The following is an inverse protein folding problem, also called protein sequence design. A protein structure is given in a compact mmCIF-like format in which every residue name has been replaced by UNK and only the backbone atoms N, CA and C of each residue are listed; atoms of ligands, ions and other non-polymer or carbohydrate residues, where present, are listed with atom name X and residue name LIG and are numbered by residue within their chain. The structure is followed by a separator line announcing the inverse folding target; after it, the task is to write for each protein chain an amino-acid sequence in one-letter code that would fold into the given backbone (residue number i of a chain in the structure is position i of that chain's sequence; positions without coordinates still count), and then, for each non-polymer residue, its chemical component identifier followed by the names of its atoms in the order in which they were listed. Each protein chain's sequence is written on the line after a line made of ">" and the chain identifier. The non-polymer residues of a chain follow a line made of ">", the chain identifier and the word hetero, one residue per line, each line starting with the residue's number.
data_IF_945958704261
#
_entry.id   IF_945958704261
#
_cell.length_a   1.000
_cell.length_b   1.000
_cell.length_c   1.000
_cell.angle_alpha   90.00
_cell.angle_beta   90.00
_cell.angle_gamma   90.00
#
_symmetry.space_group_name_H-M   'P 1'
#
loop_
_entity.id
_entity.type
_entity.pdbx_description
1 polymer ?
#
# COMPACT_ATOMS: atom_id res chain seq x y z
N UNK A 1 29.24 30.84 1.47
CA UNK A 1 28.13 31.41 0.74
C UNK A 1 27.20 31.06 2.46
N UNK A 2 26.65 32.32 2.73
CA UNK A 2 26.20 32.54 4.28
C UNK A 2 24.82 31.99 3.59
N UNK A 3 24.73 30.35 4.27
CA UNK A 3 23.32 29.76 4.40
C UNK A 3 22.73 30.84 5.54
N UNK A 4 21.46 31.37 4.94
CA UNK A 4 20.48 31.96 5.22
C UNK A 4 19.75 30.79 6.43
N UNK A 5 19.82 31.76 7.65
CA UNK A 5 19.03 31.04 8.90
C UNK A 5 17.27 30.81 8.23
N UNK A 6 16.70 29.88 7.98
CA UNK A 6 15.43 29.25 8.45
C UNK A 6 15.01 30.50 9.59
N UNK A 7 14.04 30.87 8.88
CA UNK A 7 13.35 31.86 10.12
C UNK A 7 12.98 30.47 11.31
N UNK A 8 12.70 30.60 12.38
CA UNK A 8 13.01 29.47 13.54
C UNK A 8 11.00 29.38 13.22
N UNK A 9 10.18 30.57 13.21
CA UNK A 9 9.10 30.30 13.23
C UNK A 9 8.21 29.51 11.49
N UNK A 10 9.17 30.00 10.12
CA UNK A 10 9.05 29.32 9.07
C UNK A 10 9.18 27.47 9.58
N UNK A 11 10.50 27.48 10.13
CA UNK A 11 11.06 26.25 10.95
C UNK A 11 10.07 24.98 11.47
N UNK A 12 9.24 25.69 12.44
CA UNK A 12 8.26 24.88 13.13
C UNK A 12 6.60 24.59 12.22
N UNK A 13 6.53 25.83 11.63
CA UNK A 13 5.17 25.29 10.82
C UNK A 13 6.01 24.30 9.79
N UNK A 14 7.23 24.10 8.85
CA UNK A 14 7.26 23.60 8.43
C UNK A 14 7.27 21.91 9.23
N UNK A 15 7.98 21.72 10.16
CA UNK A 15 8.61 20.63 11.18
C UNK A 15 6.99 20.07 11.48
N UNK A 16 6.07 20.87 11.54
CA UNK A 16 4.29 20.34 12.18
C UNK A 16 3.88 20.05 11.16
N UNK A 17 3.68 20.69 9.55
CA UNK A 17 3.24 20.00 8.65
C UNK A 17 3.87 18.81 8.14
N UNK A 18 5.36 18.53 8.35
CA UNK A 18 5.91 17.16 7.68
C UNK A 18 5.24 15.74 8.48
N UNK A 19 5.60 16.00 9.82
CA UNK A 19 4.99 15.41 10.81
C UNK A 19 3.39 14.79 11.04
N UNK A 20 2.78 16.16 10.60
CA UNK A 20 1.40 15.63 10.25
C UNK A 20 0.86 15.02 9.27
N UNK A 21 1.67 15.36 7.66
CA UNK A 21 1.42 14.75 6.85
C UNK A 21 1.86 13.22 6.96
N UNK A 22 3.06 12.73 7.60
CA UNK A 22 3.79 11.68 7.88
C UNK A 22 2.76 10.58 8.20
N UNK A 23 2.43 11.39 9.54
CA UNK A 23 1.34 10.31 10.49
C UNK A 23 -0.22 10.87 9.61
N UNK A 24 -0.85 11.22 9.44
CA UNK A 24 -1.23 10.88 8.03
C UNK A 24 -1.49 10.34 7.19
N UNK A 25 -0.35 10.01 6.60
CA UNK A 25 0.05 9.30 5.54
C UNK A 25 0.04 7.61 5.81
N UNK A 26 0.89 7.55 7.22
CA UNK A 26 0.58 5.96 8.29
C UNK A 26 -0.60 5.75 8.71
N UNK A 27 -1.35 6.50 8.92
CA UNK A 27 -3.11 6.55 9.09
C UNK A 27 -4.16 5.73 7.74
N UNK A 28 -3.46 6.43 6.80
CA UNK A 28 -4.11 6.14 5.82
C UNK A 28 -3.64 4.91 4.71
N UNK A 29 -2.29 4.95 5.12
CA UNK A 29 -1.24 3.58 4.46
C UNK A 29 -0.75 2.79 5.78
N UNK A 30 -1.58 2.01 6.50
CA UNK A 30 -0.78 1.25 7.56
C UNK A 30 0.17 -0.17 7.14
N UNK A 31 0.37 -0.36 6.22
CA UNK A 31 0.92 -1.01 5.64
C UNK A 31 2.13 -0.30 4.84
N UNK A 32 1.87 0.61 4.85
CA UNK A 32 3.48 1.45 4.00
C UNK A 32 4.16 1.92 4.81
N UNK A 33 5.85 0.72 4.27
CA UNK A 33 7.07 1.01 4.82
C UNK A 33 7.34 2.70 5.35
N UNK A 34 7.25 3.35 4.12
CA UNK A 34 7.91 4.22 4.15
C UNK A 34 7.42 5.85 3.03
N UNK A 35 7.64 6.85 2.72
CA UNK A 35 7.33 7.44 2.10
C UNK A 35 8.56 8.36 1.82
N UNK A 36 8.16 8.53 0.10
CA UNK A 36 9.64 9.50 -0.66
C UNK A 36 9.55 10.68 -0.78
N UNK A 37 10.92 10.67 -0.32
CA UNK A 37 11.53 12.67 0.54
C UNK A 37 9.96 13.86 -0.31
N UNK A 38 10.46 13.40 -2.04
CA UNK A 38 9.41 14.13 -3.04
C UNK A 38 7.79 14.60 -2.46
N UNK A 39 7.44 13.34 -2.47
CA UNK A 39 6.10 12.79 -2.33
C UNK A 39 5.51 13.24 -0.76
N UNK A 40 6.36 13.48 0.54
CA UNK A 40 6.23 14.47 1.64
C UNK A 40 6.29 15.64 1.22
N UNK A 41 7.19 16.37 0.37
CA UNK A 41 7.76 17.70 0.15
C UNK A 41 6.34 17.92 -0.47
N UNK A 42 5.74 17.11 -1.49
CA UNK A 42 4.24 17.29 -2.16
C UNK A 42 3.09 17.81 -0.89
N UNK A 43 3.08 16.81 -0.74
CA UNK A 43 2.03 16.83 1.05
C UNK A 43 1.61 17.88 2.00
N UNK A 44 2.94 17.76 2.27
CA UNK A 44 3.11 19.28 3.02
C UNK A 44 2.94 20.69 2.12
N UNK A 45 3.22 20.96 1.23
CA UNK A 45 3.09 21.61 0.59
C UNK A 45 1.38 21.93 0.15
N UNK A 46 0.85 20.86 -0.23
CA UNK A 46 -0.83 20.53 -0.24
C UNK A 46 -1.70 21.29 0.95
N UNK A 47 -0.81 20.76 2.16
CA UNK A 47 -1.36 20.72 3.13
C UNK A 47 -1.25 22.34 3.52
N UNK A 48 -0.09 22.57 3.49
CA UNK A 48 0.30 24.45 3.53
C UNK A 48 -0.94 24.90 2.63
N UNK A 49 -1.22 24.83 1.40
CA UNK A 49 -2.04 25.45 0.38
C UNK A 49 -3.42 25.42 1.04
N UNK A 50 -4.20 24.63 1.63
CA UNK A 50 -5.33 24.49 2.08
C UNK A 50 -5.78 26.01 3.36
N UNK A 51 -6.88 26.77 2.77
CA UNK A 51 -7.01 27.76 4.00
C UNK A 51 -8.15 26.97 5.06
N UNK A 52 -7.15 27.05 6.36
CA UNK A 52 -8.10 26.82 7.80
C UNK A 52 -9.55 26.81 7.38
N UNK A 53 -10.54 26.26 8.50
CA UNK A 53 -11.91 26.92 8.87
C UNK A 53 -11.71 28.24 8.82
N UNK A 54 -12.75 28.94 8.74
CA UNK A 54 -13.06 30.73 9.13
C UNK A 54 -12.97 31.13 9.72
N UNK A 55 -12.58 30.35 11.72
CA UNK A 55 -12.91 30.55 12.79
C UNK A 55 -11.27 30.70 13.14
N UNK A 56 -10.07 30.44 12.39
CA UNK A 56 -8.79 30.63 13.36
C UNK A 56 -8.17 31.20 11.71
N UNK A 57 -8.55 32.64 12.36
CA UNK A 57 -7.84 33.67 11.51
C UNK A 57 -6.04 34.64 12.13
N UNK A 58 -5.01 33.58 11.59
CA UNK A 58 -3.96 33.72 11.92
C UNK A 58 -2.70 32.76 11.58
N UNK A 59 -3.27 31.63 10.58
CA UNK A 59 -2.03 30.73 10.32
C UNK A 59 -1.38 31.28 9.59
N UNK A 60 0.14 31.99 9.96
CA UNK A 60 1.14 31.83 8.87
C UNK A 60 1.49 31.25 7.82
N UNK A 61 1.33 31.19 6.43
CA UNK A 61 1.65 30.31 5.70
C UNK A 61 3.27 30.23 5.13
N UNK A 62 3.27 29.29 4.47
CA UNK A 62 4.49 28.08 4.72
C UNK A 62 5.57 29.47 3.71
N UNK A 63 6.31 29.96 3.94
CA UNK A 63 7.08 30.47 2.71
C UNK A 63 8.32 29.61 2.34
N UNK A 64 8.55 28.82 3.22
CA UNK A 64 9.79 28.15 2.56
C UNK A 64 10.01 27.74 0.80
N UNK A 65 10.95 27.80 0.51
CA UNK A 65 11.04 26.82 -0.47
C UNK A 65 11.57 25.44 -0.90
N UNK A 66 11.20 24.32 -1.17
CA UNK A 66 11.46 23.26 -1.51
C UNK A 66 13.09 22.64 -1.43
N UNK A 67 13.98 23.91 -1.18
CA UNK A 67 15.05 23.33 -0.91
C UNK A 67 15.46 23.19 0.78
N UNK A 68 14.72 24.52 1.21
CA UNK A 68 14.72 24.36 2.79
C UNK A 68 13.73 23.87 3.47
N UNK A 69 12.52 23.50 3.09
CA UNK A 69 11.77 22.35 3.33
C UNK A 69 12.38 21.05 3.37
N UNK A 70 13.19 20.15 2.57
CA UNK A 70 14.19 19.71 2.55
C UNK A 70 14.98 19.60 3.72
N UNK A 71 15.85 20.56 4.12
CA UNK A 71 16.76 20.92 4.95
C UNK A 71 15.79 20.33 6.06
N UNK A 72 15.00 21.49 6.75
CA UNK A 72 13.84 20.82 7.96
C UNK A 72 13.68 19.68 7.95
N UNK A 73 13.30 18.80 7.04
CA UNK A 73 13.15 17.62 7.10
C UNK A 73 14.23 16.72 6.98
N UNK A 74 15.68 16.96 6.86
CA UNK A 74 16.75 16.60 6.98
C UNK A 74 16.99 16.82 8.47
N UNK A 75 17.54 17.73 8.75
CA UNK A 75 17.18 18.18 10.83
C UNK A 75 16.14 17.40 11.24
N UNK A 76 14.73 16.99 10.89
CA UNK A 76 14.25 16.29 11.28
C UNK A 76 14.61 14.50 11.56
N UNK A 77 15.40 14.22 10.63
CA UNK A 77 16.19 12.85 10.47
C UNK A 77 17.59 13.24 11.74
N UNK A 78 18.15 13.82 11.70
CA UNK A 78 18.74 14.24 12.72
C UNK A 78 19.01 13.74 13.96
N UNK A 79 17.85 14.92 14.59
CA UNK A 79 17.17 15.23 15.34
C UNK A 79 16.31 13.47 15.93
N UNK A 80 16.49 12.68 15.08
CA UNK A 80 15.73 11.23 15.56
C UNK A 80 14.60 10.98 15.38
N UNK A 81 13.77 12.29 14.84
CA UNK A 81 12.15 12.20 15.03
C UNK A 81 11.54 11.44 13.39
N UNK A 82 12.43 11.60 12.44
CA UNK A 82 12.29 10.41 11.23
C UNK A 82 13.43 9.61 11.05
N UNK A 83 12.70 8.74 10.25
CA UNK A 83 13.96 7.55 9.95
C UNK A 83 14.31 7.62 8.71
N UNK A 84 15.46 7.68 7.70
CA UNK A 84 15.94 7.67 6.66
C UNK A 84 16.04 6.24 5.91
N UNK A 85 15.85 5.37 5.35
CA UNK A 85 16.32 4.75 4.01
C UNK A 85 16.24 5.10 2.78
N UNK A 86 17.60 5.40 2.40
CA UNK A 86 17.70 6.31 1.04
C UNK A 86 17.00 7.51 0.77
N UNK A 87 15.86 7.65 -0.23
CA UNK A 87 15.09 8.31 -0.21
C UNK A 87 13.73 8.22 -0.15
N UNK A 88 13.37 7.72 0.96
CA UNK A 88 12.33 7.46 1.90
C UNK A 88 12.31 7.68 3.32
N UNK A 89 11.59 7.94 3.76
CA UNK A 89 11.15 8.61 5.05
C UNK A 89 10.10 7.93 5.81
N UNK A 90 10.25 7.55 6.96
CA UNK A 90 9.06 6.79 8.18
C UNK A 90 9.08 7.71 9.33
N UNK A 91 8.22 7.88 10.39
CA UNK A 91 8.28 8.37 11.66
C UNK A 91 9.10 7.18 12.39
N UNK A 92 10.33 7.84 13.27
CA UNK A 92 11.13 6.85 13.77
C UNK A 92 10.28 5.80 14.81
N UNK A 93 8.78 6.18 15.38
CA UNK A 93 8.14 5.73 16.31
C UNK A 93 7.30 4.26 15.04
N UNK A 94 6.76 4.46 14.09
CA UNK A 94 6.00 4.20 13.33
C UNK A 94 6.51 2.88 12.86
N UNK A 95 6.03 1.36 13.77
CA UNK A 95 5.89 0.15 13.29
C UNK A 95 5.19 0.26 11.61
N UNK A 96 5.80 -0.38 10.83
CA UNK A 96 4.08 -0.75 9.69
C UNK A 96 3.69 -2.04 10.10
N UNK A 97 2.16 -1.61 10.56
CA UNK A 97 1.23 -2.76 10.71
C UNK A 97 0.15 -1.99 10.66
N UNK A 98 -1.22 -3.37 10.73
CA UNK A 98 -2.44 -3.09 10.81
C UNK A 98 -2.85 -2.73 12.47
N UNK A 99 -3.80 -2.23 12.74
CA UNK A 99 -3.71 -2.43 14.17
C UNK A 99 -4.26 -3.54 14.18
N UNK A 100 -4.47 -4.17 15.83
CA UNK A 100 -4.96 -5.23 15.81
C UNK A 100 -6.58 -6.29 15.46
N UNK A 101 -7.18 -5.06 15.56
CA UNK A 101 -8.86 -5.32 15.03
C UNK A 101 -8.74 -5.22 13.28
N UNK A 102 -8.07 -4.52 12.61
CA UNK A 102 -8.06 -4.60 11.37
C UNK A 102 -7.49 -5.97 11.21
N UNK A 103 -6.01 -6.14 11.94
CA UNK A 103 -5.75 -7.64 11.63
C UNK A 103 -6.32 -8.45 11.79
N UNK A 104 -7.26 -9.05 12.72
CA UNK A 104 -8.15 -10.02 13.01
C UNK A 104 -9.43 -9.72 11.53
N UNK A 105 -9.42 -8.81 11.00
CA UNK A 105 -10.96 -8.48 9.92
C UNK A 105 -9.73 -9.36 8.87
N UNK A 106 -8.71 -8.89 8.67
CA UNK A 106 -8.01 -9.32 7.04
C UNK A 106 -7.56 -10.59 7.60
N UNK A 107 -7.45 -11.16 9.00
CA UNK A 107 -7.03 -12.60 8.93
C UNK A 107 -8.49 -13.63 8.85
N UNK A 108 -9.58 -12.46 8.85
CA UNK A 108 -11.10 -13.54 9.08
C UNK A 108 -11.57 -13.69 7.53
N UNK A 109 -10.86 -12.37 6.60
CA UNK A 109 -10.83 -12.32 4.69
C UNK A 109 -10.17 -13.60 4.85
N UNK A 110 -8.92 -13.21 4.81
CA UNK A 110 -8.20 -14.46 4.32
C UNK A 110 -8.40 -15.80 4.54
N UNK A 111 -8.95 -16.48 5.82
CA UNK A 111 -9.66 -17.44 6.06
C UNK A 111 -10.76 -18.06 5.18
N UNK A 112 -11.43 -17.09 5.25
CA UNK A 112 -12.95 -17.09 4.37
C UNK A 112 -12.26 -17.56 2.94
N UNK A 113 -11.69 -16.58 2.23
CA UNK A 113 -11.06 -16.86 0.70
C UNK A 113 -10.55 -18.55 0.91
N UNK A 114 -9.88 -18.94 1.76
CA UNK A 114 -9.05 -19.78 2.31
C UNK A 114 -10.12 -21.03 1.88
N UNK A 115 -10.90 -20.70 2.02
CA UNK A 115 -12.20 -21.70 2.86
C UNK A 115 -12.90 -22.33 0.86
N UNK A 116 -12.76 -21.35 0.54
CA UNK A 116 -13.86 -21.75 -0.78
C UNK A 116 -12.41 -22.25 -2.25
N UNK A 117 -11.00 -22.19 -1.95
CA UNK A 117 -10.07 -23.12 -2.28
C UNK A 117 -10.33 -22.45 -4.19
N UNK A 118 -10.35 -23.07 -5.39
CA UNK A 118 -10.16 -22.97 -6.51
C UNK A 118 -11.56 -21.64 -7.20
N UNK A 119 -12.41 -21.46 -6.20
CA UNK A 119 -13.31 -20.37 -6.71
C UNK A 119 -13.67 -19.55 -5.67
N UNK A 120 -12.86 -18.60 -5.37
CA UNK A 120 -12.70 -17.49 -4.25
C UNK A 120 -13.88 -16.63 -4.30
N UNK A 121 -14.90 -16.08 -3.53
CA UNK A 121 -15.99 -15.44 -3.76
C UNK A 121 -15.06 -13.78 -4.42
N UNK A 122 -16.04 -12.99 -5.01
CA UNK A 122 -15.55 -11.07 -4.83
C UNK A 122 -15.10 -10.84 -3.43
N UNK A 123 -13.73 -10.22 -3.33
CA UNK A 123 -13.54 -9.95 -2.47
C UNK A 123 -14.23 -8.53 -1.65
N UNK A 124 -14.15 -7.66 -2.79
CA UNK A 124 -14.78 -6.12 -2.54
C UNK A 124 -15.56 -6.24 -1.97
N UNK A 125 -17.08 -7.38 -1.75
CA UNK A 125 -18.72 -7.71 -0.89
C UNK A 125 -17.80 -7.55 0.51
N UNK A 126 -16.79 -8.98 0.56
CA UNK A 126 -16.91 -9.48 1.75
C UNK A 126 -15.92 -8.51 2.49
N UNK A 127 -14.83 -8.00 2.32
CA UNK A 127 -14.15 -6.78 2.23
C UNK A 127 -14.80 -5.61 3.28
N UNK A 128 -15.48 -4.81 2.22
CA UNK A 128 -16.88 -3.98 2.61
C UNK A 128 -18.06 -4.74 3.98
N UNK A 129 -18.17 -5.37 3.94
CA UNK A 129 -18.63 -6.57 5.28
C UNK A 129 -17.62 -6.36 6.58
N UNK A 130 -16.65 -6.79 6.54
CA UNK A 130 -15.92 -7.24 7.74
C UNK A 130 -15.22 -5.39 7.91
N UNK A 131 -15.44 -4.69 7.29
CA UNK A 131 -15.38 -3.03 7.72
C UNK A 131 -13.77 -2.70 7.06
N UNK A 132 -13.52 -3.15 6.12
CA UNK A 132 -12.14 -3.21 5.27
C UNK A 132 -12.04 -2.01 4.04
N UNK A 133 -10.89 -1.51 4.42
CA UNK A 133 -11.34 -0.52 3.57
C UNK A 133 -10.18 -0.65 2.03
N UNK A 134 -10.94 0.07 1.10
CA UNK A 134 -10.65 -0.49 -0.50
C UNK A 134 -8.76 -0.28 -0.23
N UNK A 135 -8.64 0.72 0.38
CA UNK A 135 -6.73 1.01 0.86
C UNK A 135 -5.96 -0.09 1.00
N UNK A 136 -6.73 -0.90 2.10
CA UNK A 136 -6.11 -2.18 2.60
C UNK A 136 -5.91 -3.48 1.91
N UNK A 137 -6.84 -3.41 1.32
CA UNK A 137 -7.31 -4.49 -0.25
C UNK A 137 -5.97 -4.60 -0.84
N UNK A 138 -5.74 -2.64 -1.33
CA UNK A 138 -4.82 -2.42 -2.44
C UNK A 138 -3.48 -2.34 -1.82
N UNK A 139 -3.21 -2.37 -0.46
CA UNK A 139 -1.87 -2.55 -0.08
C UNK A 139 -1.98 -3.88 0.53
N UNK A 140 -2.41 -5.38 0.64
CA UNK A 140 -2.95 -6.45 0.42
C UNK A 140 -1.74 -7.25 -0.74
N UNK A 141 -2.82 -6.24 -2.08
CA UNK A 141 -1.86 -6.88 -3.14
C UNK A 141 -0.78 -6.13 -3.86
N UNK A 142 -0.52 -4.72 -2.82
CA UNK A 142 1.21 -3.89 -3.02
C UNK A 142 2.24 -4.98 -2.34
N UNK A 143 1.51 -5.80 -1.40
CA UNK A 143 2.22 -6.38 -0.26
C UNK A 143 2.54 -7.74 -0.82
N UNK A 144 1.80 -8.19 -1.93
CA UNK A 144 1.81 -9.20 -2.53
C UNK A 144 1.61 -10.48 -1.77
N UNK A 145 0.58 -10.36 -0.52
CA UNK A 145 -0.29 -11.17 0.30
C UNK A 145 -1.35 -11.48 -0.46
N UNK A 146 -2.13 -10.45 -1.54
CA UNK A 146 -3.21 -11.10 -2.14
C UNK A 146 -2.47 -11.08 -3.04
N UNK A 147 -3.03 -11.94 -4.41
CA UNK A 147 -2.68 -12.11 -5.61
C UNK A 147 -4.22 -12.00 -6.57
N UNK A 148 -4.54 -10.78 -7.23
CA UNK A 148 -5.32 -10.43 -8.40
C UNK A 148 -4.65 -10.84 -9.78
N UNK A 149 -5.44 -11.99 -10.06
CA UNK A 149 -4.93 -12.90 -11.12
C UNK A 149 -6.05 -12.25 -12.61
N UNK A 150 -6.91 -11.65 -12.36
CA UNK A 150 -8.42 -11.05 -13.11
C UNK A 150 -8.78 -10.36 -12.31
N UNK A 151 -9.87 -9.32 -13.02
CA UNK A 151 -10.74 -8.67 -12.56
C UNK A 151 -11.93 -9.30 -11.27
N UNK A 152 -12.21 -9.16 -10.09
CA UNK A 152 -12.95 -9.68 -9.18
C UNK A 152 -12.53 -11.19 -9.36
N UNK A 153 -11.08 -11.47 -9.45
CA UNK A 153 -10.85 -13.00 -9.01
C UNK A 153 -8.97 -12.52 -8.10
N UNK A 154 -9.01 -12.87 -7.07
CA UNK A 154 -8.03 -12.31 -5.99
C UNK A 154 -8.29 -13.59 -5.04
N UNK A 155 -6.67 -13.95 -4.73
CA UNK A 155 -6.25 -14.92 -3.97
C UNK A 155 -5.35 -14.53 -3.02
N UNK A 156 -5.56 -16.03 -1.63
CA UNK A 156 -4.22 -15.58 -1.21
C UNK A 156 -3.14 -16.02 -1.94
N UNK A 157 -1.57 -15.17 -1.27
CA UNK A 157 -0.60 -15.68 -2.30
C UNK A 157 -0.26 -17.00 -2.06
N UNK A 158 -0.10 -17.21 -1.00
CA UNK A 158 0.12 -19.23 -0.51
C UNK A 158 -1.27 -20.27 -1.61
N UNK A 159 -2.18 -19.56 -1.55
CA UNK A 159 -2.86 -20.36 -2.30
C UNK A 159 -3.26 -19.96 -3.95
N UNK A 160 -2.59 -18.91 -4.01
CA UNK A 160 -2.11 -18.82 -5.87
C UNK A 160 -1.33 -20.15 -6.25
N UNK A 161 -0.39 -19.78 -5.12
CA UNK A 161 1.55 -20.75 -5.14
C UNK A 161 0.57 -22.04 -5.79
N UNK A 162 0.00 -22.62 -4.57
CA UNK A 162 -0.33 -23.99 -4.57
C UNK A 162 -1.25 -24.16 -5.78
N UNK A 163 -2.43 -23.40 -6.33
CA UNK A 163 -3.28 -23.51 -7.16
C UNK A 163 -1.98 -23.74 -8.52
N UNK A 164 -0.76 -23.00 -8.79
CA UNK A 164 -0.16 -22.96 -9.46
C UNK A 164 0.62 -24.11 -9.84
N UNK A 165 1.69 -24.68 -8.98
CA UNK A 165 1.75 -25.67 -8.94
C UNK A 165 1.09 -27.06 -9.05
N UNK A 166 0.00 -27.02 -8.76
CA UNK A 166 -1.11 -27.95 -9.37
C UNK A 166 -0.96 -28.30 -10.89
N UNK A 167 -0.89 -27.46 -11.49
CA UNK A 167 -1.29 -26.55 -12.99
C UNK A 167 0.22 -26.69 -13.48
N UNK A 168 1.19 -26.31 -12.65
CA UNK A 168 2.33 -27.02 -13.71
C UNK A 168 2.97 -28.82 -13.36
N UNK A 169 2.05 -28.94 -12.65
CA UNK A 169 2.57 -31.06 -12.38
C UNK A 169 1.30 -31.31 -13.32
N UNK A 170 0.72 -30.67 -13.98
CA UNK A 170 0.06 -31.54 -15.10
C UNK A 170 0.26 -32.03 -16.12
N UNK A 171 0.62 -33.00 -16.34
CA UNK A 171 1.31 -33.37 -17.80
C UNK A 171 0.16 -33.57 -19.17
N UNK A 172 0.99 -33.39 -20.20
CA UNK A 172 -0.42 -33.16 -21.22
C UNK A 172 -0.43 -31.44 -21.83
N UNK A 173 -1.44 -31.50 -23.05
CA UNK A 173 -2.08 -30.37 -23.21
C UNK A 173 -2.86 -30.00 -22.55
N UNK A 174 -2.28 -28.48 -21.99
CA UNK A 174 -3.04 -27.52 -21.44
C UNK A 174 -3.80 -26.77 -21.98
N UNK A 175 -5.58 -27.11 -21.45
CA UNK A 175 -6.78 -27.07 -21.82
C UNK A 175 -7.29 -26.30 -20.87
N UNK A 176 -8.42 -25.07 -21.07
CA UNK A 176 -9.24 -24.51 -19.79
C UNK A 176 -9.86 -25.79 -19.57
N UNK A 177 -10.74 -26.76 -20.07
CA UNK A 177 -11.81 -27.67 -19.70
C UNK A 177 -10.37 -28.61 -18.37
N UNK A 178 -9.97 -29.14 -18.79
CA UNK A 178 -8.43 -30.06 -18.22
C UNK A 178 -8.57 -29.32 -16.46
N UNK A 179 -8.14 -28.13 -16.91
CA UNK A 179 -7.71 -27.19 -15.47
C UNK A 179 -8.94 -26.85 -14.30
N UNK A 180 -10.37 -26.88 -15.43
CA UNK A 180 -11.28 -26.82 -14.95
C UNK A 180 -12.00 -28.08 -14.12
N UNK A 181 -10.99 -29.10 -14.74
CA UNK A 181 -11.93 -30.52 -14.01
C UNK A 181 -10.74 -30.82 -12.60
N UNK A 182 -9.82 -30.73 -12.86
CA UNK A 182 -8.66 -31.17 -11.88
C UNK A 182 -8.93 -29.80 -11.07
N UNK A 183 -8.89 -28.63 -10.95
CA UNK A 183 -9.32 -27.79 -9.88
C UNK A 183 -10.58 -27.90 -9.36
N UNK A 184 -11.30 -28.57 -9.87
CA UNK A 184 -13.19 -28.26 -9.49
C UNK A 184 -12.86 -26.78 -9.43
N UNK A 185 -12.60 -26.40 -10.36
CA UNK A 185 -13.46 -24.55 -10.50
C UNK A 185 -14.24 -24.73 -11.25
N UNK A 186 -14.56 -23.45 -11.40
CA UNK A 186 -15.47 -23.31 -12.98
C UNK A 186 -14.89 -22.78 -13.83
N UNK A 187 -15.34 -22.20 -15.20
CA UNK A 187 -14.87 -21.98 -16.26
C UNK A 187 -13.99 -20.89 -16.29
N UNK A 188 -15.17 -20.04 -15.69
CA UNK A 188 -14.23 -18.33 -15.44
C UNK A 188 -13.03 -18.39 -14.57
N UNK A 189 -12.85 -19.21 -13.59
CA UNK A 189 -11.81 -19.35 -12.60
C UNK A 189 -10.83 -19.81 -13.53
N UNK A 190 -10.92 -21.51 -14.13
CA UNK A 190 -10.35 -21.67 -15.02
C UNK A 190 -9.19 -20.78 -15.70
N UNK A 191 -10.10 -20.56 -17.07
CA UNK A 191 -9.73 -19.45 -17.73
C UNK A 191 -9.05 -18.29 -17.03
N UNK A 192 -8.77 -17.70 -15.91
CA UNK A 192 -8.36 -16.47 -15.35
C UNK A 192 -6.72 -17.23 -15.02
N UNK A 193 -6.83 -18.42 -14.49
CA UNK A 193 -5.89 -19.28 -13.74
C UNK A 193 -4.87 -19.53 -14.71
N UNK A 194 -5.50 -20.04 -16.01
CA UNK A 194 -4.79 -20.32 -17.01
C UNK A 194 -4.08 -18.96 -18.12
N UNK A 195 -4.61 -17.82 -18.37
CA UNK A 195 -4.03 -16.87 -18.51
C UNK A 195 -3.02 -16.38 -17.31
N UNK A 196 -3.32 -15.95 -16.23
CA UNK A 196 -2.45 -15.62 -15.33
C UNK A 196 -0.99 -16.22 -15.21
N UNK A 197 -0.88 -17.78 -15.32
CA UNK A 197 0.49 -18.34 -15.79
C UNK A 197 1.08 -17.93 -16.67
N UNK A 198 0.15 -18.03 -17.95
CA UNK A 198 1.36 -18.07 -19.34
C UNK A 198 1.59 -16.43 -19.40
N UNK A 199 1.13 -15.11 -18.80
CA UNK A 199 1.50 -13.98 -18.85
C UNK A 199 2.66 -13.84 -17.84
N UNK A 200 2.87 -14.82 -17.38
CA UNK A 200 4.39 -14.70 -16.58
C UNK A 200 5.22 -15.17 -17.59
N UNK A 201 4.92 -15.93 -17.71
CA UNK A 201 6.66 -17.18 -19.04
C UNK A 201 6.65 -16.16 -19.75
N UNK A 202 5.78 -15.33 -20.05
CA UNK A 202 5.73 -13.78 -21.02
C UNK A 202 6.54 -13.01 -20.59
N UNK A 203 6.96 -12.44 -19.48
CA UNK A 203 7.89 -11.64 -18.73
C UNK A 203 8.82 -12.08 -18.15
N UNK A 204 9.09 -13.32 -17.39
CA UNK A 204 10.53 -13.94 -17.37
C UNK A 204 11.40 -14.57 -18.12
N UNK A 205 10.81 -14.13 -19.59
CA UNK A 205 11.69 -14.59 -20.59
C UNK A 205 12.12 -13.11 -21.29
N UNK A 206 12.44 -11.61 -20.70
CA UNK A 206 12.79 -10.46 -21.03
C UNK A 206 13.75 -10.64 -20.26
#
# INVERSE_FOLDING_TARGET
>A
MTIGSIDPEQRRIAERLALAALRRFHREQPLAVDLRMDALVTRVRTAAARRPPSRHRGATPLELDDAELRRVIDDLVTDGRLTRSGRRLRLAESEPGLDPEMQERVTTLMDGLRAFGAEPPRIEGIAARLGITPTVIDQLRQAGTLRQIAPGIDYPAEMWAALRLRVEEMRGPMTVARVRDELRTSRRHAEAILAAIGERDRRGVQ
#
